data_IF_824193949444
#
_entry.id   IF_824193949444
#
_cell.length_a   1.000
_cell.length_b   1.000
_cell.length_c   1.000
_cell.angle_alpha   90.00
_cell.angle_beta   90.00
_cell.angle_gamma   90.00
#
_symmetry.space_group_name_H-M   'P 1'
#
loop_
_entity.id
_entity.type
_entity.pdbx_description
1 polymer ?
#
# COMPACT_ATOMS: atom_id res chain seq x y z
N UNK A 1 12.01 2.18 -60.72
CA UNK A 1 12.63 2.24 -59.10
C UNK A 1 12.55 1.37 -58.74
N UNK A 2 13.93 0.53 -58.36
CA UNK A 2 14.58 -0.66 -57.76
C UNK A 2 13.42 -1.47 -56.23
N UNK A 3 13.18 -2.74 -56.32
CA UNK A 3 12.46 -3.31 -55.68
C UNK A 3 13.19 -2.86 -53.82
N UNK A 4 14.41 -2.82 -54.26
CA UNK A 4 14.92 -2.67 -52.91
C UNK A 4 14.26 -1.25 -52.17
N UNK A 5 13.87 -0.25 -52.85
CA UNK A 5 13.48 1.01 -52.15
C UNK A 5 11.83 0.48 -51.67
N UNK A 6 11.48 -0.21 -52.35
CA UNK A 6 9.98 -0.76 -52.06
C UNK A 6 9.58 -1.18 -50.72
N UNK A 7 10.67 -2.02 -50.57
CA UNK A 7 10.86 -2.86 -49.64
C UNK A 7 11.44 -2.18 -48.10
N UNK A 8 12.22 -1.43 -48.20
CA UNK A 8 12.70 -0.77 -47.16
C UNK A 8 11.70 0.37 -46.05
N UNK A 9 10.86 1.14 -47.54
CA UNK A 9 9.84 2.06 -47.17
C UNK A 9 8.62 1.59 -46.68
N UNK A 10 8.06 0.01 -47.42
CA UNK A 10 7.20 -0.99 -47.00
C UNK A 10 7.57 -1.44 -45.14
N UNK A 11 9.01 -1.55 -44.57
CA UNK A 11 9.56 -2.14 -43.44
C UNK A 11 9.66 -0.96 -42.97
N UNK A 12 9.97 0.01 -42.46
CA UNK A 12 10.00 1.86 -42.11
C UNK A 12 8.32 2.24 -41.82
N UNK A 13 7.55 1.55 -43.05
CA UNK A 13 5.62 2.24 -42.67
C UNK A 13 5.14 1.23 -41.57
N UNK A 14 5.71 0.33 -41.79
CA UNK A 14 5.16 -1.13 -41.04
C UNK A 14 5.98 -0.60 -39.51
N UNK A 15 6.58 -0.56 -39.26
CA UNK A 15 7.69 -0.59 -37.90
C UNK A 15 7.05 1.10 -36.77
N UNK A 16 6.79 1.88 -37.98
CA UNK A 16 6.08 3.30 -37.57
C UNK A 16 4.49 3.15 -37.34
N UNK A 17 3.57 2.14 -38.25
CA UNK A 17 2.37 1.90 -37.60
C UNK A 17 2.02 0.56 -36.23
N UNK A 18 3.63 0.17 -35.85
CA UNK A 18 3.50 -1.11 -34.88
C UNK A 18 3.94 -0.01 -33.73
N UNK A 19 4.86 1.42 -33.87
CA UNK A 19 4.75 2.30 -32.78
C UNK A 19 3.59 3.11 -32.58
N UNK A 20 3.28 3.74 -33.66
CA UNK A 20 1.65 3.88 -33.25
C UNK A 20 0.99 3.40 -32.68
N UNK A 21 0.78 2.10 -32.68
CA UNK A 21 -0.17 0.86 -31.99
C UNK A 21 0.67 0.94 -30.98
N UNK A 22 1.50 0.83 -30.64
CA UNK A 22 2.25 0.49 -29.46
C UNK A 22 2.08 1.60 -27.90
N UNK A 23 2.17 2.98 -29.16
CA UNK A 23 1.73 4.44 -27.74
C UNK A 23 0.46 4.41 -27.84
N UNK A 24 -0.55 4.20 -28.48
CA UNK A 24 -2.25 4.26 -28.62
C UNK A 24 -2.60 2.79 -27.60
N UNK A 25 -2.15 1.82 -27.16
CA UNK A 25 -2.01 0.85 -26.66
C UNK A 25 -1.65 0.89 -24.66
N UNK A 26 -1.13 1.71 -25.18
CA UNK A 26 -0.72 2.53 -23.13
C UNK A 26 -2.16 2.42 -22.57
N UNK A 27 -2.27 1.42 -20.82
CA UNK A 27 -3.11 1.57 -20.10
C UNK A 27 -3.50 3.20 -19.65
N UNK A 28 -4.09 3.61 -19.78
CA UNK A 28 -4.83 4.89 -19.06
C UNK A 28 -4.68 4.95 -17.13
N UNK A 29 -3.99 5.50 -17.16
CA UNK A 29 -3.38 5.80 -15.53
C UNK A 29 -4.91 6.52 -15.03
N UNK A 30 -5.35 5.81 -14.20
CA UNK A 30 -6.82 6.40 -13.53
C UNK A 30 -6.61 6.32 -11.74
N UNK A 31 -7.56 7.40 -11.29
CA UNK A 31 -7.92 7.25 -9.86
C UNK A 31 -8.78 6.02 -9.67
N UNK A 32 -9.08 5.60 -8.39
CA UNK A 32 -10.43 4.47 -7.96
C UNK A 32 -11.50 5.01 -8.51
N UNK A 33 -11.86 6.02 -7.69
CA UNK A 33 -13.51 6.82 -8.77
C UNK A 33 -13.39 6.70 -10.00
N UNK A 34 -12.42 6.79 -10.70
CA UNK A 34 -13.03 6.25 -12.34
C UNK A 34 -13.15 5.50 -12.78
N UNK A 35 -12.72 4.14 -12.23
CA UNK A 35 -12.88 2.76 -12.26
C UNK A 35 -13.84 2.22 -13.20
N UNK A 36 -15.61 2.86 -12.95
CA UNK A 36 -16.40 2.52 -13.50
C UNK A 36 -16.94 3.13 -15.06
N UNK A 37 -15.88 3.83 -15.33
CA UNK A 37 -15.77 4.78 -16.50
C UNK A 37 -14.91 4.04 -17.59
N UNK A 38 -14.37 2.59 -17.44
CA UNK A 38 -13.08 2.26 -18.15
C UNK A 38 -13.67 0.68 -17.96
N UNK A 39 -14.94 0.30 -17.61
CA UNK A 39 -15.24 -1.38 -17.93
C UNK A 39 -14.86 -2.09 -19.32
N UNK A 40 -14.41 -3.24 -19.66
CA UNK A 40 -13.73 -3.85 -20.50
C UNK A 40 -12.15 -3.37 -21.34
N UNK A 41 -11.81 -2.39 -20.01
CA UNK A 41 -9.98 -1.61 -20.50
C UNK A 41 -9.32 -1.93 -19.74
N UNK A 42 -8.17 -1.83 -20.34
CA UNK A 42 -6.78 -1.82 -19.13
C UNK A 42 -6.52 -0.38 -19.12
N UNK A 43 -6.29 -0.24 -17.53
CA UNK A 43 -6.26 0.94 -16.39
C UNK A 43 -4.90 0.15 -15.96
N UNK A 44 -4.46 1.54 -15.28
CA UNK A 44 -3.24 1.50 -14.50
C UNK A 44 -3.58 2.61 -13.04
N UNK A 45 -3.84 2.18 -11.79
CA UNK A 45 -4.30 2.74 -10.79
C UNK A 45 -3.28 2.46 -9.86
N UNK A 46 -3.37 3.12 -8.52
CA UNK A 46 -2.79 3.18 -7.23
C UNK A 46 -3.60 2.87 -6.15
N UNK A 47 -3.13 2.32 -4.95
CA UNK A 47 -4.30 2.25 -3.94
C UNK A 47 -3.20 1.63 -2.95
N UNK A 48 -3.47 1.67 -1.56
CA UNK A 48 -3.35 1.25 -0.16
C UNK A 48 -3.78 -0.40 -0.05
N UNK A 49 -3.04 -1.22 0.15
CA UNK A 49 -3.68 -2.44 0.55
C UNK A 49 -4.59 -2.76 1.67
N UNK A 50 -5.61 -2.70 1.90
CA UNK A 50 -6.29 -2.64 2.87
C UNK A 50 -7.05 -4.25 3.62
N UNK A 51 -7.10 -5.28 2.45
CA UNK A 51 -7.50 -6.71 2.60
C UNK A 51 -6.33 -7.63 1.67
N UNK A 52 -6.13 -8.56 1.88
CA UNK A 52 -5.76 -9.85 0.61
C UNK A 52 -6.08 -10.79 1.32
N UNK A 53 -5.92 -12.02 0.17
CA UNK A 53 -6.25 -13.68 0.78
C UNK A 53 -5.71 -14.23 -0.29
N UNK A 54 -5.21 -14.90 -0.36
CA UNK A 54 -5.17 -16.29 -1.66
C UNK A 54 -6.15 -17.10 -1.06
N UNK A 55 -6.57 -17.76 -2.69
CA UNK A 55 -7.74 -18.73 -2.96
C UNK A 55 -7.20 -19.94 -3.22
N UNK A 56 -8.09 -21.08 -3.21
CA UNK A 56 -7.48 -22.27 -3.20
C UNK A 56 -6.79 -22.94 -4.97
N UNK A 57 -6.74 -21.85 -5.62
CA UNK A 57 -6.17 -22.11 -6.59
C UNK A 57 -4.94 -21.68 -7.07
N UNK A 58 -4.58 -20.98 -5.85
CA UNK A 58 -3.39 -20.17 -6.13
C UNK A 58 -3.11 -18.72 -6.48
N UNK A 59 -4.50 -18.30 -6.76
CA UNK A 59 -4.71 -16.76 -7.16
C UNK A 59 -4.60 -15.66 -5.57
N UNK A 60 -4.25 -14.68 -5.95
CA UNK A 60 -4.36 -13.75 -4.78
C UNK A 60 -5.33 -12.51 -5.21
N UNK A 61 -6.41 -12.50 -4.14
CA UNK A 61 -7.51 -11.29 -4.01
C UNK A 61 -6.82 -10.63 -3.37
N UNK A 62 -6.95 -9.00 -3.91
CA UNK A 62 -6.05 -7.78 -2.78
C UNK A 62 -6.98 -6.71 -2.92
N UNK A 63 -7.72 -6.24 -1.79
CA UNK A 63 -8.79 -5.27 -1.67
C UNK A 63 -7.33 -3.55 -1.71
N UNK A 64 -7.59 -2.76 -2.79
CA UNK A 64 -6.59 -1.73 -2.54
C UNK A 64 -7.77 -0.47 -2.51
N UNK A 65 -7.40 0.60 -1.75
CA UNK A 65 -7.76 1.76 -1.38
C UNK A 65 -7.25 2.77 -1.52
N UNK A 66 -7.82 4.31 -2.23
CA UNK A 66 -7.56 5.36 -1.89
C UNK A 66 -8.62 6.25 -2.30
N UNK A 67 -8.74 7.68 -0.94
CA UNK A 67 -9.84 8.40 -0.41
C UNK A 67 -10.89 7.69 -0.16
N UNK A 68 -10.88 6.61 0.16
CA UNK A 68 -12.33 5.84 0.73
C UNK A 68 -13.08 5.52 -0.34
N UNK A 69 -12.02 4.94 -0.93
CA UNK A 69 -12.83 4.28 -2.61
C UNK A 69 -12.09 2.87 -2.77
N UNK A 70 -12.39 1.97 -2.54
CA UNK A 70 -12.57 0.91 -2.48
C UNK A 70 -12.10 -0.25 -4.35
N UNK A 71 -11.10 -0.60 -4.34
CA UNK A 71 -11.27 -1.51 -5.41
C UNK A 71 -10.82 -2.94 -5.19
N UNK A 72 -11.08 -3.89 -6.10
CA UNK A 72 -10.59 -5.26 -5.74
C UNK A 72 -10.12 -5.94 -7.02
N UNK A 73 -8.48 -6.08 -6.69
CA UNK A 73 -7.42 -6.86 -7.54
C UNK A 73 -7.27 -8.05 -7.52
N UNK A 74 -7.63 -9.06 -8.62
CA UNK A 74 -7.60 -10.28 -9.04
C UNK A 74 -6.63 -11.02 -9.79
N UNK A 75 -5.11 -11.38 -8.57
CA UNK A 75 -4.59 -11.71 -9.79
C UNK A 75 -3.86 -13.06 -9.56
N UNK A 76 -3.61 -13.56 -10.89
CA UNK A 76 -3.32 -14.99 -10.78
C UNK A 76 -1.87 -15.04 -10.72
N UNK A 77 -1.33 -15.93 -9.56
CA UNK A 77 0.22 -15.79 -8.59
C UNK A 77 -0.19 -15.01 -7.10
N UNK A 78 0.95 -15.40 -6.29
CA UNK A 78 1.16 -14.84 -5.15
C UNK A 78 1.98 -13.76 -4.98
N UNK A 79 1.69 -12.37 -4.59
CA UNK A 79 2.46 -11.74 -3.92
C UNK A 79 2.89 -11.85 -3.03
N UNK A 80 4.44 -11.16 -2.19
CA UNK A 80 4.35 -10.80 -1.19
C UNK A 80 3.84 -9.25 -0.65
N UNK A 81 2.76 -9.05 -0.56
CA UNK A 81 1.91 -7.69 -0.16
C UNK A 81 1.64 -7.94 1.26
N UNK A 82 1.76 -6.96 1.95
CA UNK A 82 1.01 -6.62 3.36
C UNK A 82 -0.03 -5.66 3.29
N UNK A 83 -0.56 -5.63 4.89
CA UNK A 83 -1.44 -4.10 5.05
C UNK A 83 -0.99 -3.01 4.91
N UNK A 84 -1.23 -1.88 4.61
CA UNK A 84 -0.55 -0.93 4.61
C UNK A 84 0.12 -0.44 3.17
N UNK A 85 0.85 -1.73 2.20
CA UNK A 85 1.23 -1.15 1.33
C UNK A 85 1.02 -0.51 0.10
N UNK A 86 1.91 0.51 -0.06
CA UNK A 86 0.96 0.73 -1.31
C UNK A 86 1.57 0.17 -2.79
N UNK A 87 0.44 -0.08 -3.47
CA UNK A 87 0.49 -0.93 -4.70
C UNK A 87 0.05 0.17 -6.31
N UNK A 88 0.68 0.01 -7.32
CA UNK A 88 0.37 0.20 -8.64
C UNK A 88 0.04 -1.26 -9.08
N UNK A 89 -1.57 -1.01 -9.90
CA UNK A 89 -1.73 -2.82 -10.46
C UNK A 89 -2.21 -1.81 -11.94
N UNK A 90 -2.04 -2.78 -12.82
CA UNK A 90 -2.33 -2.78 -14.27
C UNK A 90 -3.36 -3.87 -14.91
N UNK A 91 -4.71 -3.73 -15.01
CA UNK A 91 -4.96 -5.00 -15.43
C UNK A 91 -6.18 -4.75 -16.10
N UNK A 92 -7.53 -5.50 -16.71
CA UNK A 92 -8.71 -4.72 -17.47
C UNK A 92 -9.66 -4.81 -16.18
N UNK A 93 -10.47 -3.46 -16.27
CA UNK A 93 -11.57 -2.96 -15.37
C UNK A 93 -13.23 -4.56 -15.80
N UNK A 94 -13.51 -5.03 -14.92
CA UNK A 94 -14.53 -6.00 -15.03
C UNK A 94 -15.28 -5.48 -13.56
N UNK A 95 -16.71 -5.88 -14.10
CA UNK A 95 -17.75 -5.38 -12.88
C UNK A 95 -18.24 -7.39 -12.42
N UNK A 96 -18.03 -7.13 -11.02
CA UNK A 96 -18.35 -8.48 -10.35
C UNK A 96 -19.14 -8.48 -9.78
N UNK A 97 -20.23 -8.99 -9.47
CA UNK A 97 -21.62 -8.56 -8.11
C UNK A 97 -21.59 -7.66 -8.46
N UNK A 98 -21.86 -6.50 -7.33
CA UNK A 98 -21.84 -5.50 -7.06
C UNK A 98 -20.83 -4.94 -6.68
N UNK A 99 -19.67 -4.76 -7.08
CA UNK A 99 -18.21 -3.76 -6.84
C UNK A 99 -17.45 -4.07 -8.27
N UNK A 100 -16.80 -3.25 -8.37
CA UNK A 100 -15.53 -3.85 -9.51
C UNK A 100 -14.40 -4.22 -9.72
N UNK A 101 -13.64 -4.80 -9.77
CA UNK A 101 -12.43 -5.78 -10.12
C UNK A 101 -11.52 -4.92 -10.99
N UNK A 102 -10.27 -5.46 -10.95
CA UNK A 102 -9.57 -5.41 -12.09
C UNK A 102 -8.72 -6.51 -12.09
N UNK A 103 -8.86 -7.07 -13.04
CA UNK A 103 -8.45 -8.50 -13.42
C UNK A 103 -6.98 -8.25 -14.09
N UNK A 104 -5.82 -8.62 -13.45
CA UNK A 104 -4.20 -8.99 -13.41
C UNK A 104 -4.23 -10.42 -13.79
N UNK A 105 -3.38 -10.56 -15.35
CA UNK A 105 -3.42 -11.86 -15.71
C UNK A 105 -1.61 -12.06 -15.54
N UNK A 106 -0.55 -11.26 -15.29
CA UNK A 106 0.53 -11.26 -14.78
C UNK A 106 1.16 -10.59 -13.54
N UNK A 107 1.55 -11.27 -12.82
CA UNK A 107 2.01 -10.35 -11.01
C UNK A 107 2.98 -9.22 -11.64
N UNK A 108 3.81 -9.22 -12.82
CA UNK A 108 5.00 -8.23 -12.80
C UNK A 108 3.49 -6.76 -13.26
N UNK A 109 2.14 -6.81 -13.76
CA UNK A 109 1.80 -5.88 -13.82
C UNK A 109 1.09 -5.31 -12.64
N UNK A 110 1.62 -5.80 -11.63
CA UNK A 110 1.73 -5.25 -9.93
C UNK A 110 2.92 -4.72 -9.20
N UNK A 111 3.16 -3.43 -8.82
CA UNK A 111 4.32 -3.14 -8.39
C UNK A 111 4.26 -2.57 -7.20
N UNK A 112 4.86 -2.86 -5.97
CA UNK A 112 4.64 -2.62 -5.05
C UNK A 112 5.56 -0.77 -4.91
N UNK A 113 4.61 0.10 -4.69
CA UNK A 113 5.45 1.47 -4.69
C UNK A 113 5.88 1.82 -3.70
N UNK A 114 5.43 1.55 -2.82
CA UNK A 114 6.26 1.75 -1.41
C UNK A 114 5.67 0.62 -0.05
N UNK A 115 6.49 0.20 0.69
CA UNK A 115 6.47 -0.67 1.61
C UNK A 115 6.09 0.07 2.96
N UNK A 116 4.95 -0.59 3.27
CA UNK A 116 4.04 0.40 5.01
C UNK A 116 5.22 0.56 5.75
N UNK A 117 6.17 -0.02 5.70
CA UNK A 117 7.24 0.15 6.73
C UNK A 117 8.64 1.12 6.17
N UNK A 118 8.81 1.41 5.39
CA UNK A 118 9.73 2.76 5.25
C UNK A 118 9.09 4.17 4.86
N UNK A 119 7.57 4.05 4.91
CA UNK A 119 7.15 5.23 5.27
C UNK A 119 6.80 5.84 6.90
N UNK A 120 7.85 6.34 7.57
CA UNK A 120 7.46 6.77 8.61
C UNK A 120 6.91 7.95 8.92
N UNK A 121 5.12 7.70 9.18
CA UNK A 121 4.12 9.29 9.79
C UNK A 121 4.28 9.19 10.60
N UNK A 122 4.04 10.72 10.65
CA UNK A 122 4.21 11.42 11.86
C UNK A 122 2.90 11.19 12.94
N UNK A 123 3.19 11.18 14.25
CA UNK A 123 1.81 10.95 14.97
C UNK A 123 0.93 11.71 14.82
N UNK A 124 1.13 12.96 14.81
CA UNK A 124 0.01 14.26 14.31
C UNK A 124 -1.12 13.37 13.55
N UNK A 125 -0.15 13.50 12.19
CA UNK A 125 -0.80 12.68 11.15
C UNK A 125 -1.81 11.85 11.64
N UNK A 126 -1.64 10.75 11.92
CA UNK A 126 -2.74 9.36 12.20
C UNK A 126 -3.34 9.90 13.13
N UNK A 127 -3.27 10.99 14.16
CA UNK A 127 -4.29 11.42 15.40
C UNK A 127 -5.13 12.77 14.64
N UNK A 128 -5.18 13.13 12.96
CA UNK A 128 -5.78 14.02 12.50
C UNK A 128 -6.63 12.60 11.66
N UNK A 129 -6.32 11.85 11.42
CA UNK A 129 -7.34 10.74 10.63
C UNK A 129 -6.69 9.43 11.00
N UNK A 130 -7.27 9.02 12.33
CA UNK A 130 -7.18 7.49 12.92
C UNK A 130 -8.03 6.51 11.97
N UNK A 131 -9.32 6.79 10.99
CA UNK A 131 -9.78 5.50 10.88
C UNK A 131 -9.40 4.77 9.50
N UNK A 132 -8.51 6.27 8.96
CA UNK A 132 -7.86 5.87 7.67
C UNK A 132 -6.32 4.39 7.73
N UNK A 133 -6.29 4.73 9.04
CA UNK A 133 -5.29 3.88 9.68
C UNK A 133 -5.84 2.60 10.29
N UNK A 134 -6.84 2.39 10.62
CA UNK A 134 -7.30 1.56 11.55
C UNK A 134 -7.27 -0.05 10.63
N UNK A 135 -6.92 -0.78 11.05
CA UNK A 135 -6.24 -2.30 10.60
C UNK A 135 -5.24 -1.98 10.05
N UNK A 136 -4.36 -1.18 9.33
CA UNK A 136 -3.40 -1.35 8.93
C UNK A 136 -1.95 -1.45 9.56
N UNK A 137 -1.30 -2.03 9.21
CA UNK A 137 0.28 -1.71 9.52
C UNK A 137 0.81 -0.70 9.12
N UNK A 138 1.26 0.33 10.08
CA UNK A 138 1.82 1.40 9.96
C UNK A 138 3.37 1.44 10.72
N UNK A 139 4.17 2.42 10.03
CA UNK A 139 5.36 2.60 11.24
C UNK A 139 4.96 4.48 11.49
N UNK A 140 4.92 4.33 12.78
CA UNK A 140 4.37 5.47 13.49
C UNK A 140 6.12 5.80 13.85
N UNK A 141 6.14 7.67 13.70
CA UNK A 141 7.46 8.40 14.41
C UNK A 141 7.08 9.42 15.00
N UNK A 142 7.68 9.57 16.49
CA UNK A 142 7.04 10.12 17.75
C UNK A 142 8.19 10.12 18.95
N UNK A 143 8.07 10.13 19.93
CA UNK A 143 8.53 10.15 21.24
C UNK A 143 7.97 9.53 22.47
N UNK A 144 9.40 8.84 23.00
CA UNK A 144 8.81 7.73 24.21
C UNK A 144 8.64 9.02 25.60
N UNK A 145 7.60 8.95 26.14
CA UNK A 145 6.93 9.58 26.98
C UNK A 145 6.86 8.82 28.33
N UNK A 146 6.31 8.13 28.52
CA UNK A 146 6.15 6.97 29.76
C UNK A 146 6.03 5.74 29.55
N UNK A 147 7.50 4.85 29.80
CA UNK A 147 7.77 3.43 29.77
C UNK A 147 7.04 2.68 31.04
N UNK A 148 6.28 1.54 30.77
CA UNK A 148 5.97 0.54 31.34
C UNK A 148 6.13 -1.00 31.05
N UNK A 149 6.43 -2.27 31.85
CA UNK A 149 6.91 -3.44 31.53
C UNK A 149 6.33 -3.68 29.64
N UNK A 150 4.92 -3.51 29.48
CA UNK A 150 4.11 -4.12 28.29
C UNK A 150 3.69 -3.26 26.83
N UNK A 151 3.95 -1.87 27.67
CA UNK A 151 3.34 -0.55 26.80
C UNK A 151 3.96 0.47 27.32
N UNK A 152 3.93 1.61 26.17
CA UNK A 152 4.16 2.68 26.64
C UNK A 152 3.59 3.84 25.86
N UNK A 153 3.32 5.17 26.13
CA UNK A 153 3.14 6.32 25.68
C UNK A 153 3.85 7.09 24.28
N UNK A 154 3.66 6.74 23.01
CA UNK A 154 4.05 7.77 22.34
C UNK A 154 3.52 9.04 22.29
N UNK A 155 4.35 9.82 21.98
CA UNK A 155 3.76 11.94 21.99
C UNK A 155 4.37 12.27 20.91
N UNK A 156 3.63 13.31 20.37
CA UNK A 156 4.41 14.15 19.07
C UNK A 156 5.44 14.96 19.79
N UNK A 157 5.75 15.85 18.73
CA UNK A 157 7.07 16.62 19.51
C UNK A 157 6.32 17.93 20.32
N UNK A 158 4.80 18.31 19.93
CA UNK A 158 4.57 19.61 20.75
C UNK A 158 3.70 18.72 22.13
N UNK A 159 3.49 17.56 22.24
CA UNK A 159 3.12 16.75 23.50
C UNK A 159 1.38 17.35 23.38
N UNK A 160 1.03 17.31 22.17
CA UNK A 160 -0.47 17.67 21.78
C UNK A 160 -1.23 16.29 21.62
N UNK A 161 -0.72 15.07 20.93
CA UNK A 161 -1.23 13.88 21.06
C UNK A 161 -0.66 12.76 21.45
N UNK A 162 -1.31 12.20 22.19
CA UNK A 162 -0.73 10.43 22.27
C UNK A 162 -1.11 9.62 21.86
N UNK A 163 -0.66 8.46 21.92
CA UNK A 163 -0.90 7.14 21.54
C UNK A 163 -0.31 5.72 22.77
N UNK A 164 -1.24 4.97 22.75
CA UNK A 164 -0.07 3.54 23.80
C UNK A 164 0.17 3.02 22.52
N UNK A 165 1.16 2.41 22.89
CA UNK A 165 2.31 0.66 21.95
C UNK A 165 2.17 -0.12 23.24
N UNK A 166 1.32 -1.21 22.65
CA UNK A 166 1.75 -2.64 22.88
C UNK A 166 2.82 -3.23 22.63
N UNK A 167 3.73 -3.75 23.46
CA UNK A 167 4.93 -4.94 23.04
C UNK A 167 4.77 -6.06 24.01
N UNK A 168 5.78 -6.84 23.95
CA UNK A 168 6.12 -7.84 24.21
C UNK A 168 7.94 -7.63 24.02
N UNK A 169 8.57 -7.93 25.74
CA UNK A 169 9.57 -7.37 25.91
C UNK A 169 10.77 -8.52 25.03
N UNK A 170 10.36 -9.47 24.16
CA UNK A 170 11.77 -9.97 23.25
C UNK A 170 11.32 -8.50 22.20
N UNK A 171 10.69 -7.97 21.52
CA UNK A 171 10.75 -6.98 20.60
C UNK A 171 11.92 -5.34 20.92
N UNK A 172 11.92 -5.48 22.14
CA UNK A 172 12.18 -4.13 22.45
C UNK A 172 14.07 -3.76 22.39
N UNK A 173 14.26 -3.43 21.52
CA UNK A 173 15.71 -2.52 21.73
C UNK A 173 15.57 -1.72 22.93
N UNK A 174 16.36 -1.75 23.52
CA UNK A 174 16.56 -0.44 24.80
C UNK A 174 16.20 1.08 24.34
N UNK A 175 15.46 1.45 24.99
CA UNK A 175 14.80 2.59 24.80
C UNK A 175 14.40 3.23 25.77
N UNK A 176 14.63 4.79 26.10
CA UNK A 176 13.82 5.76 27.12
C UNK A 176 12.82 6.54 26.72
N UNK A 177 12.45 6.81 28.11
CA UNK A 177 11.47 8.33 27.85
C UNK A 177 12.27 9.41 27.07
N UNK A 178 11.86 10.28 26.85
CA UNK A 178 12.27 11.46 25.80
C UNK A 178 12.97 10.76 24.34
N UNK A 179 13.62 9.82 23.88
CA UNK A 179 14.08 9.29 22.71
C UNK A 179 12.66 9.20 21.22
N UNK A 180 13.26 9.61 20.65
CA UNK A 180 12.72 9.50 19.20
C UNK A 180 12.54 8.35 18.47
N UNK A 181 11.61 7.31 18.72
CA UNK A 181 11.55 6.35 17.64
C UNK A 181 10.44 6.44 16.59
N UNK A 182 11.11 5.03 15.92
CA UNK A 182 10.27 4.61 14.58
C UNK A 182 9.32 3.06 15.44
N UNK A 183 8.27 3.46 15.16
CA UNK A 183 7.68 2.34 15.48
C UNK A 183 6.83 1.68 14.39
N UNK A 184 7.21 0.15 13.81
CA UNK A 184 6.34 -0.51 12.87
C UNK A 184 5.40 -1.42 13.60
N UNK A 185 4.53 -1.25 13.78
CA UNK A 185 3.05 -2.01 14.07
C UNK A 185 1.84 -1.83 13.21
N UNK A 186 0.52 -2.68 14.34
CA UNK A 186 -0.84 -2.88 13.54
C UNK A 186 -1.14 -1.69 14.33
N UNK A 187 -1.73 -0.75 14.13
CA UNK A 187 -2.78 0.29 14.30
C UNK A 187 -4.46 0.16 14.48
N UNK A 188 -4.75 -0.05 15.70
CA UNK A 188 -6.30 -0.65 15.44
C UNK A 188 -6.78 0.17 16.66
N UNK A 189 -8.11 -0.21 16.67
CA UNK A 189 -9.58 0.35 17.89
C UNK A 189 -9.63 -0.53 18.78
N UNK A 190 -9.04 -0.28 19.94
CA UNK A 190 -9.60 -1.37 21.42
C UNK A 190 -10.75 -0.89 21.52
N UNK A 191 -11.79 -1.58 20.94
CA UNK A 191 -13.08 -1.19 21.40
C UNK A 191 -13.63 -1.37 23.57
N UNK A 192 -12.53 -2.25 24.10
CA UNK A 192 -13.13 -1.96 25.32
C UNK A 192 -12.47 -1.03 26.23
N UNK A 193 -11.62 0.02 25.79
CA UNK A 193 -11.25 0.99 25.98
C UNK A 193 -11.34 2.37 25.53
N UNK A 194 -12.58 2.23 24.20
CA UNK A 194 -12.71 3.54 23.53
C UNK A 194 -11.48 4.11 22.79
N UNK A 195 -10.66 3.76 22.20
CA UNK A 195 -9.12 4.06 22.21
C UNK A 195 -8.62 3.67 21.01
N UNK A 196 -7.69 3.91 20.05
CA UNK A 196 -6.61 3.57 18.78
C UNK A 196 -5.44 3.44 20.37
N UNK A 197 -5.29 2.26 19.64
CA UNK A 197 -3.35 1.52 20.07
C UNK A 197 -2.76 0.70 18.98
N UNK A 198 -1.09 1.01 19.43
CA UNK A 198 -0.53 0.64 18.05
C UNK A 198 0.26 -0.73 18.86
N UNK A 199 -0.05 -1.96 17.70
CA UNK A 199 0.39 -3.21 18.78
C UNK A 199 1.50 -3.44 18.15
N UNK A 200 2.58 -4.36 18.29
CA UNK A 200 3.90 -4.98 17.64
C UNK A 200 3.82 -6.63 18.56
N UNK A 201 3.30 -7.16 17.31
CA UNK A 201 2.33 -8.36 17.40
C UNK A 201 3.09 -9.58 16.63
N UNK A 202 3.68 -8.89 15.53
CA UNK A 202 4.33 -9.79 14.23
C UNK A 202 5.35 -9.90 14.37
N UNK A 203 6.51 -10.57 13.55
CA UNK A 203 7.88 -10.44 13.24
C UNK A 203 8.67 -9.23 13.04
N UNK A 204 7.73 -8.81 11.94
CA UNK A 204 8.30 -7.81 11.37
C UNK A 204 8.06 -6.05 11.82
N UNK A 205 7.18 -6.11 12.80
CA UNK A 205 6.76 -5.47 14.20
C UNK A 205 8.00 -5.14 14.47
N UNK A 206 8.67 -3.67 15.22
CA UNK A 206 9.45 -3.48 15.58
C UNK A 206 9.44 -2.29 16.54
N UNK A 207 10.09 -1.92 17.28
CA UNK A 207 10.55 -0.39 17.68
C UNK A 207 12.10 0.24 17.37
N UNK A 208 12.37 0.85 16.84
CA UNK A 208 13.64 1.34 16.03
C UNK A 208 14.11 2.52 16.73
N UNK A 209 15.21 3.22 17.46
CA UNK A 209 15.66 4.49 17.36
C UNK A 209 15.75 5.06 16.06
N UNK A 210 15.47 6.36 15.96
CA UNK A 210 15.32 7.51 15.15
C UNK A 210 17.39 7.55 14.82
N UNK A 211 17.97 7.15 13.65
CA UNK A 211 19.17 7.53 13.88
C UNK A 211 19.26 9.14 13.87
N UNK A 212 20.17 9.34 14.97
CA UNK A 212 20.17 10.74 15.09
C UNK A 212 21.03 11.56 14.38
N UNK A 213 20.07 12.57 13.17
CA UNK A 213 21.38 13.47 12.59
C UNK A 213 22.82 13.70 13.01
#
# INVERSE_FOLDING_TARGET
MSIKYFSVIFSIAGITILYLISTLSQPAVIELCEIPNYEGKQVTTEGTVINHYSTKHGSQIITIEDNNITATVFVEGGLDVEYGDKIRTTGEVQKYNDGWEIIVNDERCITIIQKWRDLAIPLWQIAQSPTRYEGLNVNVTGYVDSLYDNYFYLVDAEDDHSLIVFYSSYNAETFYPGQKVNIAGLFKFDKENFRYVLTICEEMHKISPEAGE
#
